data_IF_862975387173
#
_entry.id   IF_862975387173
#
_cell.length_a   1.000
_cell.length_b   1.000
_cell.length_c   1.000
_cell.angle_alpha   90.00
_cell.angle_beta   90.00
_cell.angle_gamma   90.00
#
_symmetry.space_group_name_H-M   'P 1'
#
loop_
_entity.id
_entity.type
_entity.pdbx_description
1 polymer ?
#
# COMPACT_ATOMS: atom_id res chain seq x y z
N UNK A 1 -11.02 -1.32 20.97
CA UNK A 1 -9.85 -0.19 20.04
C UNK A 1 -9.63 -1.16 18.79
N UNK A 2 -8.89 -0.49 17.69
CA UNK A 2 -8.70 -1.05 16.80
C UNK A 2 -7.58 -0.49 16.10
N UNK A 3 -6.20 -0.92 16.20
CA UNK A 3 -5.13 -0.66 15.80
C UNK A 3 -4.29 -0.69 14.36
N UNK A 4 -4.25 0.08 13.55
CA UNK A 4 -3.43 -0.66 12.04
C UNK A 4 -2.79 -0.02 11.58
N UNK A 5 -1.34 -0.50 11.76
CA UNK A 5 -0.02 0.07 11.15
C UNK A 5 0.11 -0.66 9.97
N UNK A 6 1.42 0.50 9.25
CA UNK A 6 1.95 -0.27 7.87
C UNK A 6 2.66 -1.25 8.43
N UNK A 7 3.48 -1.73 7.32
CA UNK A 7 4.19 -3.24 7.11
C UNK A 7 5.11 -3.01 8.47
N UNK A 8 5.31 -4.11 9.19
CA UNK A 8 6.58 -4.36 9.92
C UNK A 8 7.63 -4.60 9.78
N UNK A 9 8.13 -4.49 8.10
CA UNK A 9 9.25 -5.49 7.23
C UNK A 9 9.74 -3.59 7.07
N UNK A 10 8.48 -2.46 7.01
CA UNK A 10 8.92 -1.53 6.70
C UNK A 10 9.11 -0.34 7.28
N UNK A 11 8.99 -0.74 8.91
CA UNK A 11 8.61 0.40 9.74
C UNK A 11 8.60 -0.61 11.00
N UNK A 12 9.54 0.10 12.59
CA UNK A 12 8.88 -0.67 13.73
C UNK A 12 7.57 -0.52 14.13
N UNK A 13 7.00 0.71 13.47
CA UNK A 13 5.82 0.83 14.71
C UNK A 13 4.68 -0.03 15.17
N UNK A 14 4.72 -1.12 14.28
CA UNK A 14 3.72 -2.20 14.83
C UNK A 14 4.70 -2.63 15.80
N UNK A 15 5.75 -2.92 16.07
CA UNK A 15 6.41 -3.45 17.14
C UNK A 15 6.29 -3.12 18.32
N UNK A 16 6.18 -1.57 18.52
CA UNK A 16 6.21 -0.85 18.97
C UNK A 16 5.01 -0.78 19.67
N UNK A 17 3.62 -0.92 19.14
CA UNK A 17 2.39 -0.77 19.10
C UNK A 17 2.47 -1.92 20.76
N UNK A 18 2.58 -3.24 19.88
CA UNK A 18 2.87 -4.30 20.83
C UNK A 18 3.25 -4.30 22.17
N UNK A 19 4.61 -4.00 21.96
CA UNK A 19 5.52 -3.55 23.10
C UNK A 19 4.44 -2.83 23.96
N UNK A 20 3.53 -1.12 23.43
CA UNK A 20 3.44 -0.71 24.48
C UNK A 20 2.09 -0.94 25.17
N UNK A 21 1.77 -2.23 23.86
CA UNK A 21 0.13 -2.58 24.63
C UNK A 21 0.47 -3.55 25.81
N UNK A 22 1.75 -4.50 25.72
CA UNK A 22 1.87 -5.14 26.77
C UNK A 22 2.42 -4.63 27.84
N UNK A 23 2.97 -3.25 28.16
CA UNK A 23 3.61 -2.74 28.77
C UNK A 23 1.97 -1.85 29.89
N UNK A 24 1.02 -2.14 28.82
CA UNK A 24 -0.23 -1.50 30.32
C UNK A 24 -0.55 -2.08 31.34
N UNK A 25 -1.25 -1.16 32.16
CA UNK A 25 -1.50 -1.49 33.64
C UNK A 25 -2.76 -2.55 33.13
N UNK A 26 -2.95 -3.64 34.22
CA UNK A 26 -3.93 -4.89 34.35
C UNK A 26 -5.62 -4.50 33.91
N UNK A 27 -6.12 -3.44 34.73
CA UNK A 27 -7.22 -2.77 34.42
C UNK A 27 -7.46 -2.17 33.23
N UNK A 28 -6.29 -1.65 32.44
CA UNK A 28 -6.59 -1.48 30.97
C UNK A 28 -6.56 -2.64 30.28
N UNK A 29 -5.53 -3.35 30.62
CA UNK A 29 -5.71 -4.51 29.98
C UNK A 29 -6.73 -5.43 29.43
N UNK A 30 -8.00 -4.78 30.00
CA UNK A 30 -9.17 -5.55 30.37
C UNK A 30 -10.11 -5.04 28.63
N UNK A 31 -9.48 -4.07 28.33
CA UNK A 31 -9.97 -3.20 27.00
C UNK A 31 -9.26 -4.11 26.05
N UNK A 32 -10.58 -4.41 24.82
CA UNK A 32 -9.88 -5.60 23.77
C UNK A 32 -9.50 -4.66 22.79
N UNK A 33 -7.67 -5.15 22.53
CA UNK A 33 -7.04 -4.01 21.60
C UNK A 33 -6.36 -5.19 20.65
N UNK A 34 -7.05 -4.55 19.86
CA UNK A 34 -6.30 -5.69 18.83
C UNK A 34 -5.00 -4.45 17.62
N UNK A 35 -4.35 -5.30 17.55
CA UNK A 35 -3.46 -4.76 16.81
C UNK A 35 -2.08 -5.20 15.35
N UNK A 36 -2.71 -4.49 14.12
CA UNK A 36 -2.93 -5.37 13.08
C UNK A 36 -1.32 -4.46 12.38
N UNK A 37 -0.95 -5.97 11.80
CA UNK A 37 0.28 -5.50 10.94
C UNK A 37 -0.55 -5.25 9.54
N UNK A 38 -0.46 -4.58 8.82
CA UNK A 38 -1.38 -4.63 8.08
C UNK A 38 -0.69 -5.06 6.30
N UNK A 39 0.64 -5.14 6.61
CA UNK A 39 1.64 -5.64 5.70
C UNK A 39 1.91 -4.76 4.15
N UNK A 40 1.06 -3.67 3.98
CA UNK A 40 0.85 -2.95 3.55
C UNK A 40 1.43 -1.25 3.73
N UNK A 41 1.85 -0.21 3.08
CA UNK A 41 1.85 1.04 3.45
C UNK A 41 0.91 2.10 2.54
N UNK A 42 0.60 3.07 3.16
CA UNK A 42 -0.03 3.69 2.38
C UNK A 42 -1.20 3.95 1.54
N UNK A 43 -1.78 4.70 0.59
CA UNK A 43 -2.42 4.39 -0.38
C UNK A 43 -3.22 3.00 -0.52
N UNK A 44 -2.53 1.88 -0.34
CA UNK A 44 -2.27 0.20 -0.16
C UNK A 44 -2.53 -0.16 1.27
N UNK A 45 -3.33 0.82 2.27
CA UNK A 45 -4.16 0.51 3.19
C UNK A 45 -5.02 1.06 3.69
N UNK A 46 -5.11 2.41 2.78
CA UNK A 46 -5.73 3.78 3.11
C UNK A 46 -7.72 3.39 3.15
N UNK A 47 -8.29 2.74 1.61
CA UNK A 47 -9.64 2.21 2.08
C UNK A 47 -10.04 0.94 3.10
N UNK A 48 -9.16 0.19 3.63
CA UNK A 48 -8.87 -0.84 3.91
C UNK A 48 -9.37 -0.03 5.65
N UNK A 49 -8.34 1.13 6.38
CA UNK A 49 -8.70 1.56 7.30
C UNK A 49 -10.06 3.07 7.40
N UNK A 50 -10.05 3.00 6.32
CA UNK A 50 -11.46 3.85 5.98
C UNK A 50 -12.53 3.36 5.93
N UNK A 51 -12.67 1.96 5.91
CA UNK A 51 -14.09 1.54 5.80
C UNK A 51 -14.06 0.57 7.50
N UNK A 52 -13.08 0.62 8.13
CA UNK A 52 -12.88 -0.09 9.27
C UNK A 52 -13.42 1.11 10.16
N UNK A 53 -12.96 2.01 9.67
CA UNK A 53 -13.54 3.25 10.67
C UNK A 53 -14.95 3.53 10.59
N UNK A 54 -15.28 3.77 9.08
CA UNK A 54 -16.87 3.70 9.04
C UNK A 54 -17.80 2.29 9.66
N UNK A 55 -16.80 1.05 9.74
CA UNK A 55 -17.76 -0.02 10.48
C UNK A 55 -18.12 0.58 11.83
N UNK A 56 -16.68 0.86 12.55
CA UNK A 56 -17.29 1.68 13.88
C UNK A 56 -17.92 2.50 14.36
N UNK A 57 -17.97 3.02 13.78
CA UNK A 57 -18.62 4.36 14.07
C UNK A 57 -20.23 4.05 13.81
N UNK A 58 -21.02 3.12 13.11
CA UNK A 58 -21.84 2.21 12.57
C UNK A 58 -22.53 1.31 13.97
N UNK A 59 -21.02 1.09 14.82
CA UNK A 59 -21.28 0.21 16.09
C UNK A 59 -21.01 -1.28 15.97
N UNK A 60 -20.27 -1.98 14.97
CA UNK A 60 -20.29 -2.84 14.28
C UNK A 60 -18.88 -3.53 15.37
N UNK A 61 -19.09 -5.16 15.99
CA UNK A 61 -17.97 -5.17 16.36
C UNK A 61 -16.97 -5.33 16.63
N UNK A 62 -15.86 -5.50 17.00
CA UNK A 62 -14.45 -5.52 16.85
C UNK A 62 -14.32 -6.35 16.11
N UNK A 63 -14.56 -7.60 16.39
CA UNK A 63 -14.27 -8.99 15.51
C UNK A 63 -14.65 -8.83 13.97
N UNK A 64 -15.84 -8.71 14.04
CA UNK A 64 -16.26 -8.35 12.42
C UNK A 64 -15.17 -7.21 11.91
N UNK A 65 -15.42 -6.28 12.55
CA UNK A 65 -14.62 -5.41 11.87
C UNK A 65 -13.05 -5.82 11.58
N UNK A 66 -12.70 -6.37 12.27
CA UNK A 66 -11.23 -6.80 12.38
C UNK A 66 -11.43 -8.04 10.92
N UNK A 67 -11.61 -8.82 11.07
CA UNK A 67 -12.48 -9.87 9.80
C UNK A 67 -13.11 -9.25 8.81
N UNK A 68 -13.34 -8.24 8.48
CA UNK A 68 -13.57 -7.25 7.22
C UNK A 68 -12.38 -6.46 6.66
N UNK A 69 -11.49 -6.33 7.87
CA UNK A 69 -10.24 -5.63 7.58
C UNK A 69 -9.36 -6.73 7.14
N UNK A 70 -9.30 -7.75 7.28
CA UNK A 70 -8.18 -8.63 7.12
C UNK A 70 -8.69 -9.31 5.46
N UNK A 71 -10.01 -9.63 5.56
CA UNK A 71 -10.78 -10.09 4.13
C UNK A 71 -9.85 -9.18 3.12
N UNK A 72 -10.31 -7.83 3.66
CA UNK A 72 -10.34 -6.56 2.55
C UNK A 72 -8.26 -6.33 2.11
N UNK A 73 -7.76 -6.47 3.18
CA UNK A 73 -6.24 -6.42 2.75
C UNK A 73 -5.80 -7.29 2.21
N UNK A 74 -6.36 -9.07 2.57
CA UNK A 74 -5.93 -10.31 1.35
C UNK A 74 -5.84 -9.62 0.10
N UNK A 75 -6.86 -8.38 -0.52
CA UNK A 75 -7.37 -8.34 -1.96
C UNK A 75 -7.00 -7.23 -2.46
N UNK A 76 -6.48 -6.25 -1.71
CA UNK A 76 -5.45 -5.37 -1.99
C UNK A 76 -4.48 -5.23 -2.11
N UNK A 77 -3.87 -4.77 -3.08
CA UNK A 77 -2.51 -5.00 -4.26
C UNK A 77 -1.77 -3.45 -4.22
N UNK A 78 -0.66 -2.88 -4.24
CA UNK A 78 -0.42 -1.70 -3.93
C UNK A 78 1.26 -2.27 -5.12
N UNK A 79 0.84 -0.85 -6.38
CA UNK A 79 2.36 -1.37 -7.31
C UNK A 79 2.84 0.38 -7.06
N UNK A 80 3.74 0.79 -7.22
CA UNK A 80 4.72 1.96 -6.61
C UNK A 80 5.29 1.99 -8.72
N UNK A 81 5.60 3.08 -8.82
CA UNK A 81 6.79 3.61 -9.72
C UNK A 81 7.31 4.68 -9.03
N UNK A 82 8.48 3.90 -9.29
CA UNK A 82 10.08 5.51 -8.44
C UNK A 82 10.54 6.22 -9.65
N UNK A 83 11.54 6.85 -9.08
CA UNK A 83 12.36 7.42 -10.36
C UNK A 83 13.40 6.89 -10.26
N UNK A 84 13.65 6.44 -8.84
CA UNK A 84 15.15 5.40 -8.51
C UNK A 84 15.03 4.76 -7.41
N UNK A 85 15.64 3.86 -7.48
CA UNK A 85 15.64 3.22 -5.80
C UNK A 85 16.49 3.55 -4.92
N UNK A 86 17.54 4.58 -5.63
CA UNK A 86 17.88 5.19 -4.15
C UNK A 86 17.60 5.53 -2.92
N UNK A 87 16.75 6.00 -3.10
CA UNK A 87 16.33 6.36 -2.02
C UNK A 87 15.60 5.60 -0.77
N UNK A 88 15.06 4.59 -1.62
CA UNK A 88 14.30 3.54 -0.58
C UNK A 88 15.71 2.36 0.12
N UNK A 89 17.06 2.38 -0.42
CA UNK A 89 18.04 1.55 -0.46
C UNK A 89 18.79 2.94 0.86
N UNK A 90 19.08 4.08 0.77
CA UNK A 90 19.40 4.66 2.03
C UNK A 90 18.33 4.49 2.55
N UNK A 91 17.56 4.40 2.66
CA UNK A 91 16.86 4.01 3.74
C UNK A 91 16.81 2.51 4.40
N UNK A 92 17.11 1.39 3.40
CA UNK A 92 17.16 0.28 3.89
C UNK A 92 15.84 -0.15 4.19
N UNK A 93 14.85 0.17 2.91
CA UNK A 93 13.33 -0.38 2.89
C UNK A 93 13.56 -1.23 1.86
N UNK A 94 14.54 -1.78 1.01
CA UNK A 94 13.99 -2.19 -0.54
C UNK A 94 13.94 -3.29 -0.51
N UNK A 95 14.08 -3.93 1.14
CA UNK A 95 13.99 -5.82 1.60
C UNK A 95 14.88 -6.51 0.06
N UNK A 96 14.01 -7.71 -0.44
CA UNK A 96 14.53 -8.19 -1.43
C UNK A 96 15.33 -7.64 -2.87
N UNK A 97 14.67 -6.60 -3.11
CA UNK A 97 14.66 -5.69 -3.85
C UNK A 97 15.97 -4.78 -4.20
N UNK A 98 16.84 -5.03 -2.90
CA UNK A 98 18.28 -4.88 -2.80
C UNK A 98 19.00 -5.78 -3.79
N UNK A 99 18.92 -6.91 -3.77
CA UNK A 99 19.88 -7.61 -4.52
C UNK A 99 19.82 -7.15 -5.95
N UNK A 100 18.98 -7.01 -6.71
CA UNK A 100 18.68 -6.61 -7.91
C UNK A 100 18.88 -4.99 -8.20
N UNK A 101 19.40 -4.41 -7.42
CA UNK A 101 20.15 -3.31 -7.99
C UNK A 101 21.90 -3.13 -8.61
N UNK A 102 21.61 -3.50 -9.42
CA UNK A 102 22.80 -3.51 -10.52
C UNK A 102 23.20 -1.88 -10.50
N UNK A 103 24.31 -1.68 -11.90
CA UNK A 103 24.50 -0.39 -12.33
C UNK A 103 24.16 0.37 -13.13
N UNK A 104 22.55 -0.19 -13.26
CA UNK A 104 21.64 0.14 -14.24
C UNK A 104 21.23 1.84 -14.35
N UNK A 105 21.93 2.47 -15.05
CA UNK A 105 21.55 3.95 -14.92
C UNK A 105 19.93 4.15 -16.01
N UNK A 106 19.16 5.14 -15.57
CA UNK A 106 17.89 5.46 -16.07
C UNK A 106 16.70 4.31 -16.00
N UNK A 107 16.48 3.56 -15.03
CA UNK A 107 15.29 2.96 -14.52
C UNK A 107 14.28 3.57 -14.09
N UNK A 108 12.95 3.21 -14.04
CA UNK A 108 11.61 3.70 -13.65
C UNK A 108 11.05 2.45 -12.98
N UNK A 109 11.60 1.79 -12.34
CA UNK A 109 11.45 0.32 -11.46
C UNK A 109 9.58 0.26 -10.96
N UNK A 110 8.89 -0.54 -11.41
CA UNK A 110 7.77 -0.77 -10.54
C UNK A 110 7.71 -1.51 -9.66
N UNK A 111 7.44 -1.48 -7.96
CA UNK A 111 7.71 -2.03 -6.95
C UNK A 111 6.25 -2.37 -6.28
N UNK A 112 6.42 -3.40 -5.44
CA UNK A 112 5.08 -3.82 -4.84
C UNK A 112 5.72 -4.12 -3.87
N UNK A 113 4.38 -4.94 -2.70
CA UNK A 113 4.74 -5.69 -1.48
C UNK A 113 4.44 -6.89 -1.74
N UNK A 114 5.20 -7.81 -1.25
CA UNK A 114 4.93 -9.13 -0.75
C UNK A 114 5.63 -9.64 0.46
N UNK A 115 4.72 -9.96 1.18
CA UNK A 115 4.95 -10.55 2.92
C UNK A 115 5.33 -9.13 3.11
N UNK A 116 4.72 -8.09 3.37
CA UNK A 116 5.20 -7.05 3.87
C UNK A 116 6.39 -6.37 3.34
N UNK A 117 7.26 -6.83 2.77
CA UNK A 117 8.15 -6.32 2.09
C UNK A 117 8.33 -5.74 0.82
N UNK A 118 9.08 -4.46 0.37
CA UNK A 118 9.48 -4.17 -1.22
C UNK A 118 10.00 -5.15 -1.91
N UNK A 119 9.48 -5.38 -2.84
CA UNK A 119 9.91 -6.12 -4.31
C UNK A 119 9.79 -5.52 -5.45
N UNK A 120 10.48 -5.70 -6.45
CA UNK A 120 10.60 -5.36 -7.58
C UNK A 120 10.03 -6.34 -8.12
N UNK A 121 9.26 -5.43 -9.64
CA UNK A 121 8.15 -6.20 -10.05
C UNK A 121 8.88 -5.86 -11.63
N UNK A 122 9.54 -4.97 -11.72
CA UNK A 122 9.64 -4.51 -13.22
C UNK A 122 10.19 -3.77 -13.37
N UNK A 123 11.58 -3.17 -14.53
CA UNK A 123 11.90 -2.19 -14.49
C UNK A 123 11.99 -1.66 -15.83
N UNK A 124 11.13 -1.09 -16.11
CA UNK A 124 11.30 -0.02 -17.71
C UNK A 124 12.05 0.74 -17.63
N UNK A 125 12.34 1.64 -18.75
CA UNK A 125 13.41 2.48 -18.87
C UNK A 125 12.69 3.84 -18.83
N UNK A 126 11.48 4.33 -18.93
CA UNK A 126 10.40 5.47 -19.28
C UNK A 126 9.29 5.08 -18.40
N UNK A 127 8.65 6.47 -17.69
CA UNK A 127 7.42 6.72 -17.24
C UNK A 127 6.35 6.09 -18.39
N UNK A 128 6.02 6.44 -19.06
CA UNK A 128 5.20 5.96 -20.03
C UNK A 128 4.93 4.15 -19.94
N UNK A 129 6.18 3.85 -19.97
CA UNK A 129 6.43 2.26 -20.51
C UNK A 129 5.76 1.75 -18.96
N UNK A 130 6.60 2.29 -18.08
CA UNK A 130 5.66 1.74 -16.42
C UNK A 130 4.41 1.73 -16.09
N UNK A 131 3.71 2.98 -16.23
CA UNK A 131 2.27 3.38 -16.46
C UNK A 131 1.26 2.65 -17.16
N UNK A 132 1.79 2.19 -18.75
CA UNK A 132 1.35 1.35 -19.19
C UNK A 132 1.48 -0.19 -18.74
N UNK A 133 2.53 -0.16 -18.54
CA UNK A 133 2.66 -1.62 -17.65
C UNK A 133 1.84 -1.91 -16.29
N UNK A 134 2.25 -1.14 -15.26
CA UNK A 134 0.94 -1.36 -14.06
C UNK A 134 -0.52 -0.89 -14.97
N UNK A 135 -1.06 -0.61 -15.70
CA UNK A 135 -2.27 -0.53 -16.39
C UNK A 135 -2.34 -2.25 -16.87
N UNK A 136 -1.62 -2.80 -17.36
CA UNK A 136 -1.80 -4.19 -17.93
C UNK A 136 -2.11 -5.23 -16.57
N UNK A 137 -0.69 -4.82 -15.62
CA UNK A 137 -0.81 -5.23 -14.47
C UNK A 137 -2.26 -5.35 -13.58
N UNK A 138 -2.98 -4.37 -13.71
CA UNK A 138 -4.75 -3.73 -13.19
C UNK A 138 -5.43 -5.05 -13.32
N UNK A 139 -5.30 -4.55 -14.57
CA UNK A 139 -5.93 -5.84 -15.46
C UNK A 139 -6.44 -6.92 -15.44
N UNK A 140 -4.79 -7.73 -15.21
CA UNK A 140 -4.79 -9.21 -14.82
C UNK A 140 -5.40 -9.07 -13.50
N UNK A 141 -5.49 -8.82 -12.76
CA UNK A 141 -5.77 -8.85 -11.49
C UNK A 141 -7.24 -9.18 -11.45
N UNK A 142 -7.89 -8.96 -13.00
CA UNK A 142 -9.67 -9.43 -13.12
C UNK A 142 -10.25 -8.17 -12.20
N UNK A 143 -11.46 -8.67 -11.90
CA UNK A 143 -12.85 -7.23 -11.36
C UNK A 143 -12.21 -6.61 -10.11
N UNK A 144 -12.07 -5.22 -10.55
CA UNK A 144 -11.88 -4.34 -9.81
C UNK A 144 -12.82 -3.40 -8.66
N UNK A 145 -12.57 -3.54 -7.63
CA UNK A 145 -13.91 -2.68 -6.70
C UNK A 145 -13.42 -1.82 -6.43
N UNK A 146 -12.25 -0.97 -6.15
CA UNK A 146 -11.64 0.18 -6.13
C UNK A 146 -10.44 0.34 -6.27
N UNK A 147 -9.85 1.56 -6.93
CA UNK A 147 -8.77 1.99 -7.20
C UNK A 147 -7.98 3.68 -6.61
N UNK A 148 -6.90 3.34 -5.68
CA UNK A 148 -6.67 5.00 -5.42
C UNK A 148 -5.17 4.82 -5.55
N UNK A 149 -4.59 5.93 -5.99
CA UNK A 149 -3.85 6.77 -6.49
C UNK A 149 -2.90 7.81 -5.05
N UNK A 150 -1.85 7.16 -5.30
CA UNK A 150 -1.00 8.19 -3.97
C UNK A 150 -0.21 8.87 -4.93
N UNK A 151 0.14 10.18 -4.96
CA UNK A 151 1.54 11.10 -5.41
C UNK A 151 2.38 11.97 -4.89
N UNK A 152 3.31 11.76 -5.26
CA UNK A 152 4.29 12.71 -4.82
C UNK A 152 3.90 14.05 -5.48
N UNK A 153 3.55 14.37 -6.37
CA UNK A 153 3.12 15.99 -7.23
C UNK A 153 1.87 15.33 -8.01
N UNK A 154 1.11 16.81 -8.77
CA UNK A 154 -0.17 16.13 -8.81
C UNK A 154 0.07 15.77 -10.75
N UNK A 155 1.27 16.08 -11.72
CA UNK A 155 1.71 15.79 -12.73
C UNK A 155 1.78 13.90 -13.50
N UNK A 156 2.90 13.29 -12.01
CA UNK A 156 2.58 12.10 -11.82
C UNK A 156 1.13 10.94 -11.40
N UNK A 157 0.82 11.86 -11.21
CA UNK A 157 -0.76 11.29 -10.68
C UNK A 157 -1.38 11.27 -11.76
N UNK A 158 -1.78 12.44 -12.34
CA UNK A 158 -2.76 12.61 -13.27
C UNK A 158 -2.13 11.62 -14.58
N UNK A 159 -0.98 11.41 -14.82
CA UNK A 159 -0.28 10.73 -16.23
C UNK A 159 -0.71 9.17 -15.39
N UNK A 160 -0.53 8.32 -13.94
CA UNK A 160 -1.40 7.16 -13.84
C UNK A 160 -2.75 7.08 -14.33
N UNK A 161 -3.59 8.12 -13.91
CA UNK A 161 -5.01 7.75 -13.49
C UNK A 161 -5.38 7.40 -15.24
N UNK A 162 -4.81 8.53 -16.02
CA UNK A 162 -4.91 8.80 -17.37
C UNK A 162 -4.22 7.32 -18.12
N UNK A 163 -3.85 6.71 -17.50
CA UNK A 163 -3.10 5.05 -18.26
C UNK A 163 -4.14 4.17 -18.08
N UNK A 164 -4.49 4.33 -16.77
CA UNK A 164 -5.55 3.51 -15.69
C UNK A 164 -6.95 3.83 -16.12
N UNK A 165 -7.30 4.78 -17.14
CA UNK A 165 -8.68 4.40 -17.42
C UNK A 165 -9.31 3.68 -18.30
N UNK A 166 -8.61 3.31 -19.05
CA UNK A 166 -8.44 2.06 -19.94
C UNK A 166 -8.86 1.03 -19.61
N UNK A 167 -8.70 0.66 -18.00
CA UNK A 167 -8.32 -0.39 -17.34
C UNK A 167 -9.46 -0.52 -16.26
N UNK A 168 -10.07 0.64 -15.58
CA UNK A 168 -10.85 0.69 -14.39
C UNK A 168 -11.51 1.93 -15.24
N UNK A 169 -13.15 1.96 -15.11
CA UNK A 169 -13.76 3.15 -15.41
C UNK A 169 -14.70 3.91 -14.15
N UNK A 170 -14.36 3.07 -12.47
CA UNK A 170 -14.44 3.92 -11.60
C UNK A 170 -13.64 5.16 -11.15
N UNK A 171 -14.47 5.96 -10.36
CA UNK A 171 -13.50 7.24 -9.90
C UNK A 171 -12.38 6.78 -9.58
N UNK A 172 -11.57 7.33 -9.82
CA UNK A 172 -10.05 6.85 -8.75
C UNK A 172 -9.96 8.60 -8.21
N UNK A 173 -9.55 8.24 -6.91
CA UNK A 173 -9.27 9.14 -5.91
C UNK A 173 -7.74 9.57 -5.71
N UNK A 174 -7.23 10.61 -5.73
CA UNK A 174 -6.04 11.10 -5.67
C UNK A 174 -5.40 11.73 -4.33
N UNK A 175 -4.20 11.26 -3.54
CA UNK A 175 -3.53 11.38 -2.15
C UNK A 175 -2.28 11.83 -2.45
N UNK A 176 -1.53 12.81 -1.72
CA UNK A 176 -0.70 13.36 -1.69
C UNK A 176 0.32 12.04 -0.59
N UNK A 177 1.15 11.88 -0.89
CA UNK A 177 2.20 10.94 -0.29
C UNK A 177 2.78 11.59 0.89
N UNK A 178 2.55 11.38 2.37
CA UNK A 178 3.25 11.86 3.23
C UNK A 178 4.55 11.91 3.73
N UNK A 179 5.38 12.77 4.37
CA UNK A 179 6.37 13.15 4.40
C UNK A 179 7.29 12.05 4.35
N UNK A 180 6.95 10.99 5.26
CA UNK A 180 8.14 9.93 5.69
C UNK A 180 8.19 8.95 4.63
N UNK A 181 6.69 8.79 3.75
CA UNK A 181 6.99 7.77 2.56
C UNK A 181 7.75 8.38 1.65
N UNK A 182 7.53 9.63 1.36
CA UNK A 182 8.22 10.42 0.42
C UNK A 182 10.04 10.86 0.88
N UNK A 183 10.38 10.50 1.89
CA UNK A 183 11.39 10.80 2.32
C UNK A 183 12.12 9.25 1.77
N UNK A 184 11.77 8.18 1.87
CA UNK A 184 12.14 6.75 0.88
C UNK A 184 11.71 6.27 -0.47
N UNK A 185 10.59 7.17 -1.14
CA UNK A 185 10.42 6.90 -2.16
C UNK A 185 11.16 7.80 -3.20
N UNK A 186 11.18 8.88 -2.58
CA UNK A 186 11.82 10.06 -2.77
C UNK A 186 10.78 10.51 -4.23
N UNK A 187 11.37 11.87 -4.88
CA UNK A 187 10.27 13.03 -5.45
C UNK A 187 9.94 12.17 -6.94
N UNK A 188 9.17 12.42 -7.45
CA UNK A 188 8.40 11.93 -8.72
C UNK A 188 7.87 10.44 -8.46
N UNK A 189 7.82 10.22 -6.95
CA UNK A 189 7.28 8.60 -7.19
C UNK A 189 5.67 8.33 -6.97
N UNK A 190 4.72 7.66 -7.47
CA UNK A 190 3.43 7.44 -7.89
C UNK A 190 3.09 6.06 -7.47
N UNK A 191 2.24 5.64 -6.65
CA UNK A 191 1.39 4.54 -6.06
C UNK A 191 0.00 4.51 -6.54
N UNK A 192 -0.45 2.72 -7.39
CA UNK A 192 -2.07 2.61 -7.24
C UNK A 192 -2.16 1.22 -6.09
N UNK A 193 -3.31 1.87 -5.49
CA UNK A 193 -3.75 0.85 -4.28
C UNK A 193 -4.81 0.01 -5.34
N UNK A 194 -5.00 -1.14 -5.22
CA UNK A 194 -5.92 -1.76 -6.36
C UNK A 194 -6.75 -3.08 -4.96
N UNK A 195 -8.01 -2.65 -5.26
CA UNK A 195 -9.09 -3.60 -4.37
C UNK A 195 -9.42 -4.22 -5.14
N UNK A 196 -9.46 -5.82 -5.51
CA UNK A 196 -9.61 -6.52 -6.07
C UNK A 196 -11.19 -7.36 -5.41
N UNK A 197 -12.69 -7.63 -6.56
CA UNK A 197 -13.63 -8.02 -6.33
C UNK A 197 -13.33 -9.52 -5.36
N UNK A 198 -14.20 -9.75 -4.36
CA UNK A 198 -14.31 -11.37 -3.84
C UNK A 198 -14.31 -12.13 -4.93
N UNK A 199 -13.65 -13.09 -4.46
CA UNK A 199 -13.84 -14.28 -5.21
C UNK A 199 -15.02 -15.18 -5.00
N UNK A 200 -16.37 -15.07 -6.03
CA UNK A 200 -17.81 -15.58 -5.99
C UNK A 200 -17.16 -17.03 -5.22
N UNK A 201 -17.89 -17.44 -4.15
CA UNK A 201 -17.51 -19.31 -3.67
C UNK A 201 -18.30 -19.88 -5.06
N UNK A 202 -17.93 -20.90 -5.76
CA UNK A 202 -18.28 -21.04 -6.70
C UNK A 202 -18.71 -23.06 -5.51
#
# INVERSE_FOLDING_TARGET
>A
MLSVHMSSKLSRTYQCACAARDTLPDDVKKIPIEIIDSQSVSVGMSQDVLQAAREARSGMGLEEIKAHLLDQLSRTRILGVLDTLEYAKRGGRLGSAAALLGNQLNIKPIISLKDGAVILVEQPRTRSKAYRRIAQLVSDMGKIEKLVIGESNEEVGQQLAQALNTTYQGDISTYKLGAVLGAHSGPGSVAVAVITARKSQE
#
